data_IF_588228742552
#
_entry.id   IF_588228742552
#
_cell.length_a   1.000
_cell.length_b   1.000
_cell.length_c   1.000
_cell.angle_alpha   90.00
_cell.angle_beta   90.00
_cell.angle_gamma   90.00
#
_symmetry.space_group_name_H-M   'P 1'
#
loop_
_entity.id
_entity.type
_entity.pdbx_description
1 polymer ?
#
# COMPACT_ATOMS: atom_id res chain seq x y z
N UNK A 1 -37.87 32.86 0.74
CA UNK A 1 -36.80 34.60 0.18
C UNK A 1 -35.69 33.99 0.11
N UNK A 2 -35.34 33.10 -0.95
CA UNK A 2 -33.94 32.41 -1.40
C UNK A 2 -33.75 32.12 -2.81
N UNK A 3 -33.96 32.97 -3.79
CA UNK A 3 -33.46 32.93 -5.25
C UNK A 3 -32.50 34.18 -5.70
N UNK A 4 -31.83 34.07 -6.76
CA UNK A 4 -30.70 34.63 -7.28
C UNK A 4 -29.68 34.76 -6.56
N UNK A 5 -28.37 33.96 -6.74
CA UNK A 5 -27.18 34.13 -6.79
C UNK A 5 -26.95 33.73 -7.97
N UNK A 6 -26.74 34.57 -8.98
CA UNK A 6 -26.42 34.49 -10.21
C UNK A 6 -25.44 34.16 -11.12
N UNK A 7 -25.58 33.28 -12.27
CA UNK A 7 -24.47 32.65 -13.78
C UNK A 7 -23.51 34.56 -13.34
N UNK A 8 -23.46 35.37 -13.22
CA UNK A 8 -22.58 36.15 -13.48
C UNK A 8 -21.76 36.04 -12.30
N UNK A 9 -21.27 34.94 -11.13
CA UNK A 9 -20.43 35.09 -10.79
C UNK A 9 -19.23 34.43 -11.35
N UNK A 10 -20.20 33.17 -11.63
CA UNK A 10 -19.35 32.14 -12.98
C UNK A 10 -18.26 32.22 -13.55
N UNK A 11 -19.57 33.64 -14.93
CA UNK A 11 -18.73 33.81 -15.63
C UNK A 11 -17.37 34.89 -15.35
N UNK A 12 -17.71 35.36 -14.30
CA UNK A 12 -16.15 36.54 -13.81
C UNK A 12 -15.04 35.08 -13.30
N UNK A 13 -15.11 33.92 -12.37
CA UNK A 13 -13.83 33.38 -12.20
C UNK A 13 -13.52 32.68 -14.05
N UNK A 14 -14.54 32.68 -15.06
CA UNK A 14 -14.06 31.94 -16.24
C UNK A 14 -12.73 32.98 -16.82
N UNK A 15 -13.71 33.99 -16.62
CA UNK A 15 -12.86 35.14 -17.54
C UNK A 15 -11.63 35.39 -16.75
N UNK A 16 -11.18 35.33 -15.34
CA UNK A 16 -10.12 35.35 -14.80
C UNK A 16 -9.12 34.19 -14.82
N UNK A 17 -9.80 33.11 -15.09
CA UNK A 17 -8.56 32.12 -15.52
C UNK A 17 -7.86 32.19 -16.79
N UNK A 18 -9.08 32.25 -17.84
CA UNK A 18 -8.48 32.68 -19.20
C UNK A 18 -7.36 33.45 -19.48
N UNK A 19 -7.59 34.64 -18.60
CA UNK A 19 -6.51 35.83 -18.86
C UNK A 19 -4.94 35.60 -18.59
N UNK A 20 -4.89 34.64 -17.19
CA UNK A 20 -4.16 34.39 -16.57
C UNK A 20 -2.84 33.21 -17.54
N UNK A 21 -3.50 32.32 -18.35
CA UNK A 21 -3.36 31.25 -19.07
C UNK A 21 -2.55 32.01 -20.36
N UNK A 22 -2.22 33.22 -20.64
CA UNK A 22 -1.68 33.94 -21.75
C UNK A 22 -0.38 34.54 -21.83
N UNK A 23 -0.67 34.98 -20.32
CA UNK A 23 0.77 35.63 -19.81
C UNK A 23 2.16 35.27 -19.53
N UNK A 24 2.06 33.51 -19.93
CA UNK A 24 3.86 32.88 -19.68
C UNK A 24 4.03 32.37 -21.61
N UNK A 25 4.65 33.20 -22.31
CA UNK A 25 5.94 32.81 -23.05
C UNK A 25 6.80 32.52 -22.23
N UNK A 26 7.43 31.58 -22.47
CA UNK A 26 8.63 30.16 -22.24
C UNK A 26 9.82 31.56 -22.93
N UNK A 27 10.36 31.97 -21.55
CA UNK A 27 12.24 31.95 -22.11
C UNK A 27 12.55 31.00 -21.42
N UNK A 28 13.69 30.99 -22.71
CA UNK A 28 14.85 29.63 -22.85
C UNK A 28 15.68 29.79 -21.76
N UNK A 29 15.25 28.62 -20.90
CA UNK A 29 16.12 28.07 -20.44
C UNK A 29 16.91 26.95 -20.30
N UNK A 30 17.82 26.24 -21.26
CA UNK A 30 18.08 25.30 -21.56
C UNK A 30 17.96 23.69 -20.30
N UNK A 31 17.63 22.65 -21.60
CA UNK A 31 18.41 21.54 -20.91
C UNK A 31 17.61 20.98 -19.88
N UNK A 32 16.50 21.07 -19.54
CA UNK A 32 15.43 20.04 -18.93
C UNK A 32 14.32 19.02 -19.52
N UNK A 33 13.96 18.40 -20.20
CA UNK A 33 13.17 17.08 -20.87
C UNK A 33 11.71 17.15 -20.19
N UNK A 34 10.73 18.18 -21.42
CA UNK A 34 9.64 17.87 -21.30
C UNK A 34 8.39 16.90 -21.46
N UNK A 35 8.99 15.59 -20.47
CA UNK A 35 8.78 14.38 -20.28
C UNK A 35 7.94 13.96 -19.12
N UNK A 36 7.79 15.18 -18.37
CA UNK A 36 7.79 14.70 -16.73
C UNK A 36 6.39 15.44 -16.51
N UNK A 37 5.69 16.29 -17.49
CA UNK A 37 4.34 16.76 -17.11
C UNK A 37 2.97 16.11 -17.95
N UNK A 38 3.72 15.05 -18.54
CA UNK A 38 2.33 14.34 -19.76
C UNK A 38 1.75 13.36 -19.12
N UNK A 39 2.55 12.92 -17.40
CA UNK A 39 1.68 11.86 -16.37
C UNK A 39 0.17 11.80 -16.29
N UNK A 40 0.12 12.91 -16.00
CA UNK A 40 -1.46 13.40 -15.19
C UNK A 40 -2.58 13.30 -16.31
N UNK A 41 -2.73 11.73 -16.48
CA UNK A 41 -3.85 11.97 -17.61
C UNK A 41 -5.19 12.13 -17.20
N UNK A 42 -5.64 13.57 -17.20
CA UNK A 42 -7.11 14.03 -18.12
C UNK A 42 -6.90 13.92 -19.32
N UNK A 43 -7.81 12.14 -19.47
CA UNK A 43 -8.35 11.67 -20.27
C UNK A 43 -9.47 12.59 -20.67
N UNK A 44 -8.86 13.71 -22.17
CA UNK A 44 -10.15 14.50 -22.56
C UNK A 44 -10.95 14.24 -24.19
N UNK A 45 -11.33 12.27 -23.27
CA UNK A 45 -12.51 12.17 -24.36
C UNK A 45 -13.44 11.46 -24.55
N UNK A 46 -14.26 11.83 -23.16
CA UNK A 46 -15.42 11.31 -22.82
C UNK A 46 -16.27 12.45 -22.43
N UNK A 47 -16.56 13.45 -23.44
CA UNK A 47 -17.98 13.97 -23.89
C UNK A 47 -18.21 14.32 -25.03
N UNK A 48 -18.77 13.21 -25.81
CA UNK A 48 -19.91 13.06 -26.81
C UNK A 48 -20.82 13.83 -26.21
N UNK A 49 -21.67 14.55 -26.64
CA UNK A 49 -22.79 15.10 -26.57
C UNK A 49 -23.80 13.96 -26.87
N UNK A 50 -24.96 13.00 -26.05
CA UNK A 50 -26.42 12.80 -25.83
C UNK A 50 -26.62 12.80 -24.84
N UNK A 51 -27.84 13.80 -24.55
CA UNK A 51 -28.21 14.10 -23.78
C UNK A 51 -29.24 13.19 -23.27
N UNK A 52 -29.13 12.24 -21.98
CA UNK A 52 -30.17 12.03 -21.22
C UNK A 52 -29.89 11.86 -19.52
N UNK A 53 -31.07 12.90 -18.68
CA UNK A 53 -31.33 12.93 -18.11
C UNK A 53 -31.38 11.91 -17.10
N UNK A 54 -30.39 10.98 -16.64
CA UNK A 54 -30.12 10.33 -15.95
C UNK A 54 -29.24 11.54 -14.92
N UNK A 55 -29.85 11.67 -13.80
CA UNK A 55 -29.32 12.45 -12.42
C UNK A 55 -29.45 11.24 -11.82
N UNK A 56 -27.96 10.64 -12.30
CA UNK A 56 -27.21 9.77 -11.12
C UNK A 56 -26.88 10.58 -9.92
N UNK A 57 -27.35 10.66 -9.07
CA UNK A 57 -27.40 10.88 -7.27
C UNK A 57 -26.09 10.45 -6.96
N UNK A 58 -24.95 11.00 -7.52
CA UNK A 58 -23.52 10.87 -7.00
C UNK A 58 -23.72 11.21 -5.90
N UNK A 59 -23.67 9.97 -4.78
CA UNK A 59 -23.90 10.59 -3.23
C UNK A 59 -22.86 10.76 -2.81
N UNK A 60 -22.26 12.03 -2.74
CA UNK A 60 -20.94 12.11 -2.62
C UNK A 60 -20.84 11.68 -0.74
N UNK A 61 -19.70 10.75 -1.05
CA UNK A 61 -19.62 9.94 0.50
C UNK A 61 -18.62 11.22 0.72
N UNK A 62 -19.10 11.70 2.64
CA UNK A 62 -18.27 12.42 3.23
C UNK A 62 -17.34 11.43 3.79
N UNK A 63 -15.67 11.91 4.20
CA UNK A 63 -15.23 11.33 4.17
C UNK A 63 -14.93 11.09 5.80
N UNK A 64 -15.64 12.04 6.67
CA UNK A 64 -15.71 12.09 8.36
C UNK A 64 -17.52 11.49 8.94
N UNK A 65 -17.38 11.08 9.18
CA UNK A 65 -19.20 10.20 9.76
C UNK A 65 -19.51 10.46 10.79
N UNK A 66 -18.72 10.46 11.78
CA UNK A 66 -18.35 11.19 13.05
C UNK A 66 -18.91 9.60 14.19
N UNK A 67 -19.33 8.39 13.16
CA UNK A 67 -19.56 7.31 13.88
C UNK A 67 -18.34 6.57 15.12
N UNK A 68 -17.22 6.99 14.97
CA UNK A 68 -16.31 6.75 15.76
C UNK A 68 -16.28 7.45 16.78
N UNK A 69 -16.03 8.73 17.18
CA UNK A 69 -16.16 9.67 18.14
C UNK A 69 -16.29 9.22 19.49
N UNK A 70 -16.98 8.24 19.42
CA UNK A 70 -17.15 7.83 21.03
C UNK A 70 -16.58 6.22 21.20
N UNK A 71 -14.98 6.42 20.53
CA UNK A 71 -14.08 5.29 20.64
C UNK A 71 -14.67 3.76 20.52
N UNK A 72 -15.51 3.92 19.84
CA UNK A 72 -15.92 2.40 19.34
C UNK A 72 -15.91 2.38 17.28
N UNK A 73 -15.35 1.26 17.08
CA UNK A 73 -15.26 1.45 15.33
C UNK A 73 -16.19 -0.24 14.33
N UNK A 74 -16.61 0.03 13.28
CA UNK A 74 -17.43 -1.18 12.88
C UNK A 74 -16.11 -1.99 12.19
N UNK A 75 -16.27 -3.20 12.42
CA UNK A 75 -15.74 -4.43 11.20
C UNK A 75 -16.68 -3.89 10.19
N UNK A 76 -16.09 -4.87 9.31
CA UNK A 76 -16.42 -4.93 7.75
C UNK A 76 -17.77 -6.05 7.64
N UNK A 77 -18.34 -6.51 9.04
CA UNK A 77 -19.22 -7.48 9.29
C UNK A 77 -20.57 -6.61 9.50
N UNK A 78 -20.41 -5.12 10.21
CA UNK A 78 -20.79 -4.30 10.89
C UNK A 78 -21.03 -4.44 12.30
N UNK A 79 -20.25 -5.19 12.45
CA UNK A 79 -20.07 -5.43 14.40
C UNK A 79 -19.12 -4.26 14.92
N UNK A 80 -19.87 -3.60 15.83
CA UNK A 80 -19.12 -2.95 16.41
C UNK A 80 -18.52 -2.91 17.68
N UNK A 81 -17.18 -2.91 17.57
CA UNK A 81 -16.23 -3.13 18.82
C UNK A 81 -15.42 -1.87 19.56
N UNK A 82 -15.17 -1.84 20.85
CA UNK A 82 -14.21 -0.67 20.83
C UNK A 82 -12.60 -0.78 20.43
N UNK A 83 -12.04 0.39 20.04
CA UNK A 83 -11.18 1.27 18.88
C UNK A 83 -9.74 0.07 20.20
N UNK A 84 -10.13 -0.08 20.94
CA UNK A 84 -8.95 -0.93 21.67
C UNK A 84 -8.65 -2.73 21.37
N UNK A 85 -10.09 -3.00 21.04
CA UNK A 85 -9.90 -4.24 20.30
C UNK A 85 -8.47 -4.41 19.82
N UNK A 86 -8.24 -5.90 20.10
CA UNK A 86 -6.92 -6.39 19.45
C UNK A 86 -7.33 -6.52 17.53
N UNK A 87 -8.49 -6.52 17.33
CA UNK A 87 -8.18 -6.86 15.73
C UNK A 87 -7.78 -4.90 15.24
N UNK A 88 -8.29 -4.05 15.83
CA UNK A 88 -8.19 -2.70 14.86
C UNK A 88 -6.26 -2.46 15.33
N UNK A 89 -6.02 -3.42 16.39
CA UNK A 89 -3.88 -3.33 16.43
C UNK A 89 -4.11 -4.23 15.19
N UNK A 90 -3.89 -5.01 15.05
CA UNK A 90 -3.79 -6.10 13.71
C UNK A 90 -4.26 -5.07 12.61
N UNK A 91 -5.90 -4.44 12.43
CA UNK A 91 -5.60 -3.68 10.65
C UNK A 91 -4.53 -3.10 10.99
N UNK A 92 -4.54 -1.65 12.04
CA UNK A 92 -4.19 -0.52 11.77
C UNK A 92 -2.19 -0.88 11.74
N UNK A 93 -1.95 -1.76 11.98
CA UNK A 93 -0.45 -2.14 12.06
C UNK A 93 -0.52 -2.72 10.34
N UNK A 94 -1.27 -3.46 9.80
CA UNK A 94 -1.52 -4.04 8.40
C UNK A 94 -1.23 -2.87 7.13
N UNK A 95 -2.03 -1.74 7.37
CA UNK A 95 -2.44 -0.56 7.18
C UNK A 95 -1.20 0.38 7.10
N UNK A 96 -0.16 0.60 8.53
CA UNK A 96 0.94 1.14 8.22
C UNK A 96 2.13 0.75 7.83
N UNK A 97 2.02 -0.72 7.40
CA UNK A 97 3.31 -1.85 6.71
C UNK A 97 2.73 -0.83 5.23
N UNK A 98 1.30 -0.93 5.02
CA UNK A 98 1.23 -0.46 2.94
C UNK A 98 1.56 0.77 2.97
N UNK A 99 1.20 2.04 3.75
CA UNK A 99 1.84 3.36 3.83
C UNK A 99 3.64 2.96 3.42
N UNK A 100 4.22 2.25 4.08
CA UNK A 100 5.15 2.28 4.25
C UNK A 100 6.13 1.14 2.75
N UNK A 101 5.43 0.53 2.79
CA UNK A 101 5.50 0.03 0.97
C UNK A 101 5.55 1.01 0.14
N UNK A 102 4.44 1.74 0.10
CA UNK A 102 3.88 3.21 -0.63
C UNK A 102 4.96 3.68 -0.35
N UNK A 103 5.95 4.56 0.40
CA UNK A 103 6.98 5.21 0.68
C UNK A 103 8.21 4.58 -0.40
N UNK A 104 8.05 3.45 -0.15
CA UNK A 104 8.93 2.28 -0.67
C UNK A 104 9.26 2.46 -2.44
N UNK A 105 7.69 2.42 -2.53
CA UNK A 105 7.60 2.52 -4.05
C UNK A 105 8.23 4.17 -4.53
N UNK A 106 7.92 5.24 -4.03
CA UNK A 106 7.88 6.42 -4.47
C UNK A 106 9.67 6.84 -4.05
N UNK A 107 10.40 5.95 -3.62
CA UNK A 107 11.54 6.53 -3.43
C UNK A 107 12.29 5.52 -4.70
N UNK A 108 12.22 4.75 -4.58
CA UNK A 108 12.42 3.76 -6.08
C UNK A 108 12.74 4.25 -7.20
N UNK A 109 11.16 5.01 -7.28
CA UNK A 109 10.29 5.68 -8.75
C UNK A 109 11.33 7.34 -8.98
N UNK A 110 12.49 7.99 -7.51
CA UNK A 110 12.59 8.79 -8.02
C UNK A 110 14.23 8.30 -8.46
N UNK A 111 14.34 6.81 -8.48
CA UNK A 111 16.15 6.53 -9.23
C UNK A 111 15.77 5.95 -10.27
N UNK A 112 14.55 5.53 -10.94
CA UNK A 112 13.69 5.23 -12.49
C UNK A 112 14.41 5.99 -13.12
N UNK A 113 15.72 7.09 -13.40
CA UNK A 113 16.21 7.65 -14.53
C UNK A 113 17.19 7.54 -14.35
N UNK A 114 18.07 7.15 -13.22
CA UNK A 114 19.62 6.27 -12.85
C UNK A 114 19.88 5.13 -13.48
N UNK A 115 21.26 4.92 -13.65
CA UNK A 115 21.66 4.13 -14.12
C UNK A 115 21.12 2.61 -13.27
N UNK A 116 20.43 1.40 -13.72
CA UNK A 116 20.80 0.92 -12.76
C UNK A 116 21.72 -0.37 -13.32
N UNK A 117 21.94 -1.32 -12.68
CA UNK A 117 23.24 -2.62 -13.08
C UNK A 117 22.51 -2.92 -13.35
N UNK A 118 23.27 -3.67 -14.51
CA UNK A 118 23.02 -4.64 -15.51
C UNK A 118 22.40 -6.06 -14.87
N UNK A 119 21.25 -6.43 -15.18
CA UNK A 119 20.90 -7.77 -14.27
C UNK A 119 19.57 -7.83 -13.33
N UNK A 120 19.59 -6.25 -13.07
CA UNK A 120 18.22 -6.10 -12.22
C UNK A 120 16.60 -5.02 -12.39
N UNK A 121 15.86 -5.94 -12.21
CA UNK A 121 14.69 -5.07 -13.03
C UNK A 121 13.58 -4.26 -12.07
N UNK A 122 14.27 -2.96 -11.91
CA UNK A 122 13.22 -2.24 -10.78
C UNK A 122 11.85 -1.94 -11.28
N UNK A 123 11.39 -2.13 -12.39
CA UNK A 123 10.15 -1.64 -12.98
C UNK A 123 9.45 -3.28 -12.67
N UNK A 124 10.01 -4.69 -12.72
CA UNK A 124 9.16 -5.59 -12.29
C UNK A 124 9.13 -5.77 -10.28
N UNK A 125 10.25 -5.13 -9.67
CA UNK A 125 10.01 -5.04 -8.11
C UNK A 125 8.98 -4.02 -7.60
N UNK A 126 8.43 -2.84 -8.64
CA UNK A 126 7.73 -1.97 -8.50
C UNK A 126 6.25 -2.78 -8.43
N UNK A 127 6.40 -3.66 -9.74
CA UNK A 127 4.66 -4.39 -10.14
C UNK A 127 4.74 -5.15 -8.89
N UNK A 128 5.59 -5.96 -7.88
CA UNK A 128 5.53 -6.87 -7.32
C UNK A 128 5.04 -6.49 -5.70
N UNK A 129 5.70 -4.83 -5.45
CA UNK A 129 5.10 -4.34 -4.48
C UNK A 129 3.58 -3.59 -4.72
N UNK A 130 3.73 -3.19 -5.41
CA UNK A 130 2.15 -2.49 -6.01
C UNK A 130 0.90 -3.81 -5.99
N UNK A 131 1.09 -5.06 -6.19
CA UNK A 131 0.33 -6.56 -6.21
C UNK A 131 0.65 -6.74 -4.31
N UNK A 132 1.73 -6.55 -3.70
CA UNK A 132 1.88 -6.67 -1.98
C UNK A 132 -0.02 -5.97 -2.21
N UNK A 133 0.54 -4.56 -2.42
CA UNK A 133 -0.48 -3.42 -1.35
C UNK A 133 -1.83 -3.70 -1.84
N UNK A 134 -2.34 -4.23 -2.98
CA UNK A 134 -3.28 -4.46 -3.11
C UNK A 134 -3.75 -6.01 -2.49
N UNK A 135 -2.78 -7.26 -2.03
CA UNK A 135 -2.82 -8.37 -1.32
C UNK A 135 -3.51 -7.78 -0.03
N UNK A 136 -2.51 -6.99 0.65
CA UNK A 136 -2.87 -6.95 1.93
C UNK A 136 -3.91 -5.91 2.10
N UNK A 137 -4.49 -5.49 1.54
CA UNK A 137 -5.88 -4.70 1.29
C UNK A 137 -7.37 -6.09 1.10
N UNK A 138 -6.84 -7.44 0.27
CA UNK A 138 -7.61 -8.18 0.91
C UNK A 138 -7.40 -8.81 2.09
N UNK A 139 -6.09 -8.65 2.53
CA UNK A 139 -5.89 -9.33 3.94
C UNK A 139 -6.54 -8.44 4.95
N UNK A 140 -6.61 -7.01 4.96
CA UNK A 140 -7.45 -6.18 5.75
C UNK A 140 -8.59 -6.72 5.81
N UNK A 141 -9.00 -7.18 4.90
CA UNK A 141 -10.69 -7.35 4.53
C UNK A 141 -11.00 -8.63 5.38
N UNK A 142 -9.96 -9.68 4.91
CA UNK A 142 -10.66 -10.86 5.62
C UNK A 142 -10.78 -11.10 7.26
N UNK A 143 -9.14 -10.11 7.70
CA UNK A 143 -9.31 -9.77 9.49
C UNK A 143 -10.12 -9.06 9.82
N UNK A 144 -10.26 -7.91 8.97
CA UNK A 144 -12.17 -7.58 10.06
C UNK A 144 -13.48 -8.13 9.23
N UNK A 145 -13.24 -9.31 8.95
CA UNK A 145 -14.78 -10.30 8.96
C UNK A 145 -14.06 -11.33 9.70
N UNK A 146 -13.87 -11.51 10.75
CA UNK A 146 -13.61 -12.93 11.56
C UNK A 146 -14.63 -13.79 11.23
N UNK A 147 -13.80 -15.18 11.76
CA UNK A 147 -14.70 -16.24 11.31
C UNK A 147 -15.41 -16.48 12.67
N UNK A 148 -16.42 -16.54 12.61
CA UNK A 148 -17.50 -16.95 13.74
C UNK A 148 -16.93 -18.81 14.62
N UNK A 149 -16.58 -18.66 15.40
CA UNK A 149 -16.46 -19.80 16.27
C UNK A 149 -17.62 -20.10 16.85
N UNK A 150 -18.58 -20.03 17.17
CA UNK A 150 -19.95 -20.52 17.39
C UNK A 150 -21.11 -19.26 17.36
N UNK A 151 -21.92 -20.13 16.42
CA UNK A 151 -23.12 -18.88 16.28
C UNK A 151 -23.44 -20.44 15.18
N UNK A 152 -24.91 -20.21 15.84
CA UNK A 152 -26.08 -20.88 15.05
C UNK A 152 -26.48 -20.73 13.83
N UNK A 153 -27.22 -21.78 13.38
CA UNK A 153 -27.02 -22.05 11.58
C UNK A 153 -27.80 -20.90 10.79
N UNK A 154 -28.77 -19.94 11.19
CA UNK A 154 -29.18 -19.14 10.82
C UNK A 154 -28.33 -17.74 10.30
N UNK A 155 -27.01 -17.37 11.66
CA UNK A 155 -26.33 -16.40 11.68
C UNK A 155 -24.86 -16.97 10.81
N UNK A 156 -24.66 -18.17 10.62
CA UNK A 156 -23.89 -18.45 10.13
C UNK A 156 -23.67 -18.55 8.33
N UNK A 157 -24.80 -18.66 7.90
CA UNK A 157 -25.28 -18.98 6.61
C UNK A 157 -25.08 -17.10 5.43
N UNK A 158 -25.45 -16.50 6.01
CA UNK A 158 -25.58 -15.39 5.63
C UNK A 158 -23.77 -14.65 5.92
N UNK A 159 -23.63 -14.85 7.33
CA UNK A 159 -22.24 -14.28 7.25
C UNK A 159 -21.24 -15.29 6.31
N UNK A 160 -21.41 -16.62 6.24
CA UNK A 160 -20.28 -17.56 5.08
C UNK A 160 -21.14 -17.21 3.65
N UNK A 161 -22.15 -16.32 3.00
CA UNK A 161 -22.26 -16.04 1.88
C UNK A 161 -21.42 -14.37 1.36
N UNK A 162 -21.21 -13.67 2.53
CA UNK A 162 -20.08 -12.72 2.85
C UNK A 162 -18.87 -13.36 2.66
N UNK A 163 -18.69 -13.99 3.12
CA UNK A 163 -17.17 -14.38 3.63
C UNK A 163 -16.29 -15.14 2.25
N UNK A 164 -17.55 -15.98 1.47
CA UNK A 164 -17.06 -16.11 0.04
C UNK A 164 -16.34 -15.23 -0.82
N UNK A 165 -16.86 -14.03 -0.52
CA UNK A 165 -16.00 -13.26 -1.45
C UNK A 165 -14.49 -12.37 -0.73
N UNK A 166 -14.77 -12.97 0.45
CA UNK A 166 -12.92 -11.87 1.10
C UNK A 166 -12.53 -13.25 1.94
N UNK A 167 -12.30 -14.26 1.36
CA UNK A 167 -11.26 -15.62 1.54
C UNK A 167 -9.64 -15.17 0.59
N UNK A 168 -8.90 -15.00 1.80
CA UNK A 168 -7.31 -15.04 1.47
C UNK A 168 -7.17 -16.28 0.63
N UNK A 169 -6.50 -16.30 -0.50
CA UNK A 169 -5.95 -16.87 -1.63
C UNK A 169 -5.18 -17.49 -0.56
N UNK A 170 -5.07 -19.11 -1.03
CA UNK A 170 -4.10 -20.16 0.14
C UNK A 170 -2.64 -20.34 -0.59
N UNK A 171 -2.70 -19.68 -2.11
CA UNK A 171 -1.47 -20.02 -2.84
C UNK A 171 -0.71 -18.54 -2.86
N UNK A 172 -0.97 -17.41 -2.18
CA UNK A 172 -0.92 -16.34 -2.19
C UNK A 172 0.60 -16.33 -1.96
N UNK A 173 1.04 -16.98 -0.92
CA UNK A 173 2.61 -17.66 -0.79
C UNK A 173 3.69 -17.63 -0.89
N UNK A 174 2.98 -18.47 -2.38
CA UNK A 174 4.21 -19.24 -3.69
C UNK A 174 4.36 -18.20 -4.33
N UNK A 175 3.61 -17.34 -4.55
CA UNK A 175 4.03 -15.99 -5.28
C UNK A 175 5.33 -15.12 -5.15
N UNK A 176 5.01 -15.39 -3.31
CA UNK A 176 6.57 -14.33 -2.72
C UNK A 176 7.14 -15.30 -3.14
N UNK A 177 7.57 -16.40 -2.93
CA UNK A 177 7.98 -17.46 -2.61
C UNK A 177 9.35 -17.60 -3.94
N UNK A 178 8.37 -17.39 -5.25
CA UNK A 178 8.71 -17.09 -6.43
C UNK A 178 9.57 -16.42 -6.79
N UNK A 179 9.22 -15.06 -6.07
CA UNK A 179 9.53 -13.41 -6.72
C UNK A 179 11.07 -13.38 -5.56
N UNK A 180 11.25 -14.15 -4.04
CA UNK A 180 12.21 -14.58 -3.58
C UNK A 180 13.45 -14.97 -4.25
N UNK A 181 13.04 -16.30 -4.92
CA UNK A 181 13.98 -17.05 -5.69
C UNK A 181 14.59 -16.54 -6.78
N UNK A 182 13.88 -15.90 -7.64
CA UNK A 182 14.24 -15.65 -8.73
C UNK A 182 15.29 -13.84 -8.37
N UNK A 183 14.73 -13.70 -7.38
CA UNK A 183 15.82 -12.26 -6.72
C UNK A 183 16.86 -12.56 -6.29
N UNK A 184 17.28 -14.02 -5.31
CA UNK A 184 18.38 -14.89 -4.85
C UNK A 184 18.88 -15.56 -5.90
N UNK A 185 18.48 -15.22 -6.94
CA UNK A 185 19.90 -16.21 -7.95
C UNK A 185 20.59 -14.55 -8.59
N UNK A 186 19.94 -13.88 -8.68
CA UNK A 186 21.02 -12.50 -8.87
C UNK A 186 21.83 -11.66 -8.05
N UNK A 187 21.49 -11.87 -6.66
CA UNK A 187 22.16 -11.33 -5.23
C UNK A 187 23.21 -11.73 -4.93
N UNK A 188 24.51 -11.16 -4.68
CA UNK A 188 25.40 -11.92 -3.33
C UNK A 188 25.22 -12.76 -2.63
N UNK A 189 25.79 -14.10 -2.46
CA UNK A 189 25.35 -14.94 -1.37
C UNK A 189 25.70 -13.88 -0.11
N UNK A 190 24.34 -14.20 0.78
CA UNK A 190 24.38 -13.81 2.35
C UNK A 190 25.50 -14.28 3.20
N UNK A 191 26.80 -14.42 3.55
CA UNK A 191 27.45 -14.77 4.49
C UNK A 191 27.30 -14.33 5.64
N UNK A 192 26.84 -13.16 6.15
CA UNK A 192 26.59 -13.07 7.47
C UNK A 192 26.03 -11.95 7.80
N UNK A 193 25.15 -11.63 8.92
CA UNK A 193 24.25 -10.85 9.21
C UNK A 193 24.36 -9.29 8.23
N UNK A 194 23.63 -8.63 7.99
CA UNK A 194 23.62 -6.90 7.52
C UNK A 194 22.69 -6.36 8.33
N UNK A 195 23.09 -5.35 8.72
CA UNK A 195 22.65 -4.28 9.17
C UNK A 195 21.26 -3.63 8.42
N UNK A 196 20.18 -2.54 8.04
CA UNK A 196 19.47 -1.80 7.64
C UNK A 196 20.26 -1.07 7.09
N UNK A 197 20.61 -0.95 5.83
CA UNK A 197 21.32 -0.12 4.74
C UNK A 197 20.88 -0.12 3.00
N UNK A 198 21.30 0.46 2.43
CA UNK A 198 21.06 0.36 0.87
C UNK A 198 20.40 1.19 0.80
N UNK A 199 20.55 2.83 1.23
CA UNK A 199 19.79 4.05 0.51
C UNK A 199 18.70 4.35 1.21
N UNK A 200 18.23 5.47 0.62
CA UNK A 200 16.70 5.75 1.18
C UNK A 200 15.68 4.62 0.64
N UNK A 201 15.82 3.57 -0.28
CA UNK A 201 15.01 2.68 -1.27
C UNK A 201 15.28 1.33 0.06
N UNK A 202 16.82 1.08 0.05
CA UNK A 202 16.83 -0.24 0.58
C UNK A 202 16.48 -0.28 2.15
N UNK A 203 16.95 0.77 2.92
CA UNK A 203 16.40 1.33 4.44
C UNK A 203 14.53 1.30 4.77
N UNK A 204 14.36 1.98 4.01
CA UNK A 204 12.74 1.56 3.97
C UNK A 204 12.01 0.38 3.68
N UNK A 205 12.32 -0.28 3.37
CA UNK A 205 12.14 -1.84 2.81
C UNK A 205 12.40 -2.26 3.88
N UNK A 206 13.22 -2.41 4.51
CA UNK A 206 13.88 -2.76 6.04
C UNK A 206 13.04 -2.45 6.84
N UNK A 207 12.43 -1.30 6.88
CA UNK A 207 11.51 -0.76 7.77
C UNK A 207 10.17 -1.22 7.86
N UNK A 208 9.96 -1.46 6.38
CA UNK A 208 8.57 -2.12 6.03
C UNK A 208 8.72 -3.52 6.61
N UNK A 209 9.65 -4.49 6.92
CA UNK A 209 9.96 -5.74 7.03
C UNK A 209 9.69 -5.67 8.46
N UNK A 210 10.43 -4.67 9.36
CA UNK A 210 9.83 -4.60 10.97
C UNK A 210 8.64 -4.34 10.93
N UNK A 211 8.08 -3.54 10.71
CA UNK A 211 6.49 -3.24 10.68
C UNK A 211 5.48 -4.54 10.11
N UNK A 212 6.05 -4.97 9.37
CA UNK A 212 5.74 -6.59 8.58
C UNK A 212 5.55 -7.49 9.76
N UNK A 213 6.60 -7.57 10.96
CA UNK A 213 6.73 -8.67 11.77
C UNK A 213 6.12 -8.79 12.62
N UNK A 214 6.17 -6.95 13.19
CA UNK A 214 4.69 -6.65 13.91
C UNK A 214 3.61 -6.88 13.91
N UNK A 215 2.73 -6.47 12.84
CA UNK A 215 1.44 -6.80 11.94
C UNK A 215 1.62 -8.85 11.92
N UNK A 216 1.87 -9.29 11.66
CA UNK A 216 2.50 -10.78 11.94
C UNK A 216 2.07 -11.17 13.33
N UNK A 217 2.66 -10.77 14.14
CA UNK A 217 2.82 -11.10 15.87
C UNK A 217 1.20 -10.34 16.07
N UNK A 218 0.52 -9.34 15.36
CA UNK A 218 -0.62 -8.75 15.80
C UNK A 218 -1.98 -10.06 14.93
N UNK A 219 -1.65 -10.25 13.99
CA UNK A 219 -2.80 -11.07 13.45
C UNK A 219 -2.72 -12.45 14.27
N UNK A 220 -1.82 -13.12 14.65
CA UNK A 220 -1.29 -14.16 15.47
C UNK A 220 -2.10 -13.90 16.20
N UNK A 221 -1.99 -12.59 17.26
CA UNK A 221 -2.58 -12.88 18.59
C UNK A 221 -4.01 -12.69 18.20
N UNK A 222 -4.75 -12.65 17.00
CA UNK A 222 -6.27 -12.59 17.12
C UNK A 222 -6.63 -14.29 17.29
N UNK A 223 -5.73 -15.20 16.81
CA UNK A 223 -6.31 -16.72 16.84
C UNK A 223 -6.04 -17.36 18.38
N UNK A 224 -5.20 -16.24 18.90
CA UNK A 224 -5.49 -16.43 20.81
C UNK A 224 -6.55 -15.93 21.31
N UNK A 225 -7.27 -14.82 20.99
CA UNK A 225 -8.20 -14.66 21.57
C UNK A 225 -10.03 -14.78 20.58
N UNK A 226 -9.86 -16.28 20.05
CA UNK A 226 -10.75 -16.51 19.78
C UNK A 226 -11.39 -16.32 18.31
N UNK A 227 -10.45 -15.20 17.89
CA UNK A 227 -11.08 -14.59 16.32
C UNK A 227 -9.84 -15.39 15.35
N UNK A 228 -10.78 -15.94 14.83
CA UNK A 228 -10.14 -16.91 13.99
C UNK A 228 -9.47 -16.10 12.29
N UNK A 229 -8.91 -16.88 12.25
CA UNK A 229 -7.70 -15.83 11.17
C UNK A 229 -7.62 -16.84 10.42
N UNK A 230 -8.05 -17.03 9.22
CA UNK A 230 -7.04 -18.14 8.17
C UNK A 230 -5.50 -18.17 7.86
N UNK A 231 -4.84 -19.56 8.07
CA UNK A 231 -3.73 -19.79 8.38
C UNK A 231 -3.13 -18.92 6.90
N UNK A 232 -3.68 -18.92 5.47
CA UNK A 232 -2.90 -18.38 4.57
C UNK A 232 -2.48 -17.01 4.61
N UNK A 233 -3.62 -16.41 5.81
CA UNK A 233 -3.16 -14.80 5.98
C UNK A 233 -1.84 -15.20 6.81
N UNK A 234 -1.95 -15.86 8.03
CA UNK A 234 -0.51 -15.62 8.52
C UNK A 234 0.80 -16.24 8.15
N UNK A 235 0.69 -17.67 7.12
CA UNK A 235 2.03 -17.21 6.17
C UNK A 235 2.25 -16.77 5.51
N UNK A 236 1.61 -15.51 4.80
CA UNK A 236 1.42 -15.08 3.93
C UNK A 236 2.26 -13.81 4.41
N UNK A 237 2.33 -13.07 5.38
CA UNK A 237 2.42 -12.31 6.28
C UNK A 237 4.22 -12.73 6.82
N UNK A 238 4.14 -13.98 7.18
CA UNK A 238 5.44 -14.57 7.78
C UNK A 238 6.47 -14.61 6.38
N UNK A 239 5.87 -15.05 5.21
CA UNK A 239 6.96 -14.77 3.76
C UNK A 239 6.86 -13.58 3.38
N UNK A 240 5.97 -12.16 3.37
CA UNK A 240 6.57 -11.11 2.90
C UNK A 240 7.03 -10.40 3.68
N UNK A 241 7.56 -10.83 5.28
CA UNK A 241 8.90 -10.73 5.58
C UNK A 241 10.01 -10.88 5.07
N UNK A 242 10.23 -12.22 4.97
CA UNK A 242 11.57 -12.56 3.94
C UNK A 242 11.46 -11.99 2.48
N UNK A 243 10.74 -11.48 1.77
CA UNK A 243 10.84 -11.00 0.43
C UNK A 243 10.43 -9.54 0.82
N UNK A 244 10.20 -8.88 1.48
CA UNK A 244 11.12 -7.23 1.87
C UNK A 244 12.60 -7.33 2.46
N UNK A 245 13.00 -8.33 3.00
CA UNK A 245 14.62 -8.16 3.82
C UNK A 245 15.24 -8.33 1.83
N UNK A 246 14.62 -9.71 1.11
CA UNK A 246 15.25 -9.81 -0.27
C UNK A 246 14.83 -8.60 -0.87
N UNK A 247 13.91 -7.81 -1.20
CA UNK A 247 13.80 -6.79 -2.34
C UNK A 247 14.84 -5.50 -1.98
N UNK A 248 15.13 -5.43 -0.28
CA UNK A 248 15.49 -4.59 0.32
C UNK A 248 17.02 -4.61 0.04
N UNK A 249 17.56 -6.44 0.02
CA UNK A 249 18.66 -6.44 -1.22
C UNK A 249 19.14 -6.16 -2.49
N UNK A 250 18.30 -6.60 -3.36
CA UNK A 250 18.08 -6.07 -4.47
C UNK A 250 18.05 -4.98 -5.16
N UNK A 251 17.57 -4.00 -4.22
CA UNK A 251 16.87 -2.64 -4.86
C UNK A 251 18.55 -2.07 -4.15
N UNK A 252 19.04 -2.20 -3.53
CA UNK A 252 20.39 -1.47 -2.60
C UNK A 252 21.43 -2.33 -3.76
N UNK A 253 21.64 -3.28 -4.26
CA UNK A 253 22.64 -4.18 -5.59
C UNK A 253 22.38 -3.27 -6.92
N UNK A 254 21.13 -3.11 -7.28
CA UNK A 254 20.48 -2.82 -8.17
C UNK A 254 20.79 -0.86 -8.42
N UNK A 255 20.80 -0.43 -6.83
CA UNK A 255 21.24 0.94 -7.37
C UNK A 255 22.97 1.15 -6.61
N UNK A 256 23.81 0.27 -6.82
CA UNK A 256 25.14 0.14 -6.23
C UNK A 256 25.08 1.06 -4.96
N UNK A 257 24.03 1.07 -3.54
CA UNK A 257 24.21 1.13 -2.47
C UNK A 257 24.90 0.01 -1.93
N UNK A 258 26.04 -0.01 -1.47
CA UNK A 258 26.89 -1.03 -0.38
C UNK A 258 26.27 -1.36 0.84
N UNK A 259 26.10 -2.85 0.99
CA UNK A 259 25.52 -3.48 2.16
C UNK A 259 26.12 -3.07 3.37
N UNK A 260 26.08 -2.74 4.76
CA UNK A 260 26.39 -2.84 6.21
C UNK A 260 26.90 -4.16 6.73
N UNK A 261 27.63 -4.77 6.36
CA UNK A 261 27.95 -6.54 7.31
C UNK A 261 27.83 -5.72 9.07
N UNK A 262 27.40 -6.84 9.68
CA UNK A 262 27.58 -6.66 11.02
C UNK A 262 28.57 -7.40 11.58
N UNK A 263 29.76 -6.52 11.96
CA UNK A 263 30.98 -7.26 12.95
C UNK A 263 30.46 -6.90 14.21
N UNK A 264 30.31 -8.33 14.69
CA UNK A 264 30.89 -8.62 16.71
C UNK A 264 32.05 -7.52 16.70
N UNK A 265 32.19 -6.42 17.41
CA UNK A 265 33.00 -5.67 18.09
C UNK A 265 33.91 -6.98 19.28
N UNK A 266 35.20 -7.17 18.87
CA UNK A 266 36.30 -7.58 19.65
C UNK A 266 36.08 -7.19 20.46
N UNK A 267 35.95 -7.80 22.55
CA UNK A 267 36.42 -6.93 23.10
C UNK A 267 37.87 -6.77 23.53
N UNK A 268 37.84 -5.87 23.38
CA UNK A 268 39.37 -4.95 24.04
C UNK A 268 40.59 -5.87 24.88
N UNK A 269 41.54 -6.23 24.40
CA UNK A 269 42.25 -6.90 25.72
C UNK A 269 42.98 -6.42 26.55
N UNK A 270 42.16 -6.08 27.55
CA UNK A 270 42.64 -5.17 28.80
C UNK A 270 44.39 -6.16 29.03
#
# INVERSE_FOLDING_TARGET
MQRFMSSRLVGRLRAVLQDRLTVLRPAVIGGLNATILSRCYFNKNIWTDQASPVVSLVRTMKIYTGTGDKGTSALFTGERRSKTDVVFDALGTVDELTSVIAMALAQIDLYSNKSVHSGYNLKELCDQLDSIQRRLQALLSSVATPIPSSSGPDASEQRRARFKHVNFPEDASKELEAWIDAMTEVLPPLRQFILPSGGTPGTTLHFARSICRRAERCVVALNVEEVTVETAVITYMNRLSDYLFTAARYVSCALEFPEKPYTVPRPSKK
#
